data_IF_924300958918
#
_entry.id   IF_924300958918
#
_cell.length_a   1.000
_cell.length_b   1.000
_cell.length_c   1.000
_cell.angle_alpha   90.00
_cell.angle_beta   90.00
_cell.angle_gamma   90.00
#
_symmetry.space_group_name_H-M   'P 1'
#
loop_
_entity.id
_entity.type
_entity.pdbx_description
1 polymer ?
#
# COMPACT_ATOMS: atom_id res chain seq x y z
N UNK A 1 3.00 16.02 8.09
CA UNK A 1 2.94 17.46 7.95
C UNK A 1 2.20 18.17 9.06
N UNK A 2 0.50 17.87 9.14
CA UNK A 2 -0.10 18.38 10.23
C UNK A 2 0.03 18.24 11.67
N UNK A 3 0.66 16.66 11.96
CA UNK A 3 1.07 16.37 13.03
C UNK A 3 2.70 17.84 13.65
N UNK A 4 3.33 17.45 12.54
CA UNK A 4 4.85 18.24 12.86
C UNK A 4 4.10 19.98 13.13
N UNK A 5 2.93 20.48 12.28
CA UNK A 5 2.63 22.16 12.15
C UNK A 5 1.94 22.25 13.49
N UNK A 6 1.63 21.27 14.65
CA UNK A 6 1.10 20.81 15.81
C UNK A 6 2.28 21.07 16.74
N UNK A 7 3.21 20.03 16.76
CA UNK A 7 4.67 20.41 17.47
C UNK A 7 5.06 22.13 17.32
N UNK A 8 5.02 22.49 16.03
CA UNK A 8 5.87 23.76 16.13
C UNK A 8 4.93 25.02 17.01
N UNK A 9 3.43 24.59 16.80
CA UNK A 9 2.55 25.44 17.55
C UNK A 9 2.43 25.19 19.06
N UNK A 10 3.16 24.21 19.80
CA UNK A 10 3.21 23.64 21.50
C UNK A 10 4.66 23.89 21.34
N UNK A 11 5.79 23.23 21.40
CA UNK A 11 7.04 23.61 21.20
C UNK A 11 8.27 23.65 20.16
N UNK A 12 8.35 25.17 19.59
CA UNK A 12 9.53 25.20 18.53
C UNK A 12 10.53 24.86 18.24
N UNK A 13 11.41 24.01 19.75
CA UNK A 13 12.45 23.02 19.53
C UNK A 13 12.16 21.69 19.09
N UNK A 14 10.88 21.20 18.90
CA UNK A 14 10.39 19.92 18.91
C UNK A 14 9.76 19.62 17.05
N UNK A 15 10.39 21.08 16.35
CA UNK A 15 10.04 21.13 14.81
C UNK A 15 11.05 20.50 14.24
N UNK A 16 10.48 19.61 13.13
CA UNK A 16 11.31 18.72 12.88
C UNK A 16 12.14 19.81 11.69
N UNK A 17 13.00 19.95 11.06
CA UNK A 17 14.11 20.32 10.29
C UNK A 17 13.61 20.15 8.63
N UNK A 18 12.85 20.66 7.56
CA UNK A 18 12.85 20.50 6.23
C UNK A 18 13.34 19.29 5.38
N UNK A 19 14.60 19.16 5.86
CA UNK A 19 15.36 17.63 5.49
C UNK A 19 14.85 16.01 6.09
N UNK A 20 14.51 16.23 7.39
CA UNK A 20 13.92 15.57 8.35
C UNK A 20 12.56 15.12 7.55
N UNK A 21 11.31 16.01 7.36
CA UNK A 21 10.63 15.75 6.73
C UNK A 21 10.68 15.02 5.08
N UNK A 22 11.37 15.35 4.57
CA UNK A 22 11.43 14.72 3.23
C UNK A 22 11.93 12.99 3.65
N UNK A 23 13.24 13.30 4.70
CA UNK A 23 13.36 11.66 4.83
C UNK A 23 12.20 10.89 5.51
N UNK A 24 11.08 11.50 6.55
CA UNK A 24 10.17 10.68 7.49
C UNK A 24 9.22 10.39 5.72
N UNK A 25 9.04 11.77 5.43
CA UNK A 25 7.94 11.31 3.95
C UNK A 25 8.75 9.99 3.03
N UNK A 26 9.56 9.92 2.72
CA UNK A 26 10.52 8.79 1.64
C UNK A 26 10.15 7.64 2.51
N UNK A 27 10.71 7.25 3.95
CA UNK A 27 10.38 6.22 4.77
C UNK A 27 9.25 5.82 5.00
N UNK A 28 8.14 6.84 4.96
CA UNK A 28 6.34 6.63 4.82
C UNK A 28 5.97 5.93 3.80
N UNK A 29 6.34 6.36 2.89
CA UNK A 29 6.38 5.56 1.81
C UNK A 29 6.55 4.30 0.81
N UNK A 30 7.76 3.69 1.65
CA UNK A 30 8.29 2.78 1.46
C UNK A 30 7.75 2.23 2.08
N UNK A 31 7.76 2.66 3.55
CA UNK A 31 6.87 1.44 4.62
C UNK A 31 5.15 1.12 4.65
N UNK A 32 4.57 1.88 4.09
CA UNK A 32 3.18 1.93 3.29
C UNK A 32 3.27 0.57 1.82
N UNK A 33 4.36 0.40 1.47
CA UNK A 33 4.22 -0.27 0.32
C UNK A 33 4.25 -1.90 1.50
N UNK A 34 4.72 -2.04 2.47
CA UNK A 34 4.56 -3.40 3.04
C UNK A 34 3.39 -3.94 3.54
N UNK A 35 2.25 -3.18 4.23
CA UNK A 35 0.84 -3.74 4.23
C UNK A 35 0.13 -3.16 3.57
N UNK A 36 0.31 -2.73 2.15
CA UNK A 36 -1.21 -2.57 1.48
C UNK A 36 -0.86 -3.49 0.34
N UNK A 37 -1.03 -3.62 -0.52
CA UNK A 37 -1.24 -4.14 -2.33
C UNK A 37 0.24 -4.61 -2.46
N UNK A 38 1.22 -3.76 -2.05
CA UNK A 38 2.81 -4.45 -2.13
C UNK A 38 3.13 -5.54 -1.94
N UNK A 39 3.25 -6.10 -0.99
CA UNK A 39 3.62 -7.38 -0.38
C UNK A 39 2.96 -8.37 0.39
N UNK A 40 2.34 -7.75 1.56
CA UNK A 40 1.64 -8.98 2.89
C UNK A 40 -0.04 -8.95 1.85
N UNK A 41 -0.51 -8.60 1.01
CA UNK A 41 -1.49 -8.94 0.65
C UNK A 41 -1.28 -9.82 -0.76
N UNK A 42 -0.35 -9.94 -1.02
CA UNK A 42 -0.41 -10.71 -1.84
C UNK A 42 0.70 -11.93 -1.53
N UNK A 43 1.82 -11.57 -1.06
CA UNK A 43 2.85 -12.80 -0.76
C UNK A 43 2.17 -14.04 -0.53
N UNK A 44 1.34 -13.61 1.24
CA UNK A 44 0.98 -14.74 2.18
C UNK A 44 -0.57 -15.56 1.50
N UNK A 45 -1.34 -14.91 0.75
CA UNK A 45 -1.97 -15.98 -0.09
C UNK A 45 -1.16 -16.54 -1.49
N UNK A 46 -0.17 -15.77 -2.60
CA UNK A 46 0.73 -17.11 -3.23
C UNK A 46 0.92 -17.86 -2.79
N UNK A 47 1.75 -18.09 -1.15
CA UNK A 47 2.31 -19.06 -0.71
C UNK A 47 1.19 -20.50 0.17
N UNK A 48 0.17 -19.66 -0.25
CA UNK A 48 -0.60 -20.79 0.84
C UNK A 48 -2.17 -21.38 0.31
N UNK A 49 -2.34 -20.28 -1.08
CA UNK A 49 -3.40 -20.09 -2.13
C UNK A 49 -3.56 -21.81 -2.68
N UNK A 50 -2.50 -22.44 -3.06
CA UNK A 50 -2.42 -23.75 -3.87
C UNK A 50 -2.63 -24.77 -2.89
N UNK A 51 -2.69 -24.44 -1.57
CA UNK A 51 -2.87 -25.73 -0.63
C UNK A 51 -4.22 -25.39 -0.13
N UNK A 52 -4.74 -24.47 0.34
CA UNK A 52 -6.24 -23.94 0.52
C UNK A 52 -7.12 -24.20 -0.58
N UNK A 53 -7.04 -23.75 -1.55
CA UNK A 53 -8.17 -23.86 -2.86
C UNK A 53 -7.71 -25.48 -3.80
N UNK A 54 -6.82 -26.11 -3.08
CA UNK A 54 -6.81 -27.64 -3.57
C UNK A 54 -8.36 -28.26 -3.45
N UNK A 55 -8.80 -28.68 -4.32
CA UNK A 55 -10.28 -29.40 -4.37
C UNK A 55 -9.87 -31.22 -4.81
N UNK A 56 -10.71 -32.01 -4.98
CA UNK A 56 -10.58 -32.73 -5.86
C UNK A 56 -10.68 -32.80 -6.87
N UNK A 57 -12.13 -31.90 -7.42
CA UNK A 57 -11.98 -31.02 -8.96
C UNK A 57 -11.08 -30.62 -9.69
N UNK A 58 -10.26 -29.69 -8.86
CA UNK A 58 -8.99 -29.38 -9.66
C UNK A 58 -8.11 -30.25 -9.42
N UNK A 59 -7.75 -31.03 -8.63
CA UNK A 59 -6.54 -32.02 -8.47
C UNK A 59 -5.21 -31.50 -8.58
N UNK A 60 -5.29 -29.91 -7.74
CA UNK A 60 -4.25 -29.94 -7.62
C UNK A 60 -3.01 -30.13 -6.60
N UNK A 61 -3.61 -31.31 -5.59
CA UNK A 61 -2.71 -31.69 -4.93
C UNK A 61 -2.54 -32.78 -5.61
N UNK A 62 -2.36 -33.55 -6.90
CA UNK A 62 -2.14 -33.93 -7.88
C UNK A 62 -0.95 -33.12 -9.20
N UNK A 63 -1.53 -32.04 -9.45
CA UNK A 63 -0.83 -31.53 -10.22
C UNK A 63 0.17 -30.67 -9.96
N UNK A 64 0.18 -30.17 -9.02
CA UNK A 64 0.48 -28.53 -8.22
C UNK A 64 1.97 -28.79 -7.19
N UNK A 65 0.83 -29.68 -5.85
CA UNK A 65 1.57 -29.81 -4.86
C UNK A 65 2.97 -31.06 -4.92
N UNK A 66 3.09 -31.41 -5.95
CA UNK A 66 4.30 -32.25 -6.03
C UNK A 66 5.56 -31.17 -6.50
N UNK A 67 5.42 -30.72 -7.02
CA UNK A 67 6.32 -29.25 -7.62
C UNK A 67 6.68 -27.96 -6.43
N UNK A 68 5.34 -27.85 -5.80
CA UNK A 68 6.19 -27.39 -4.70
C UNK A 68 6.73 -27.51 -3.65
N UNK A 69 8.17 -26.47 -3.74
CA UNK A 69 9.36 -27.16 -2.41
C UNK A 69 8.32 -26.64 -1.12
N UNK A 70 8.37 -27.61 0.17
CA UNK A 70 8.37 -27.74 1.30
C UNK A 70 8.66 -26.46 1.99
N UNK A 71 10.09 -25.73 1.77
CA UNK A 71 10.23 -24.23 2.01
C UNK A 71 9.21 -23.15 1.63
N UNK A 72 8.88 -23.11 0.48
CA UNK A 72 8.31 -21.87 -0.20
C UNK A 72 6.68 -22.10 0.48
N UNK A 73 6.19 -23.10 0.82
CA UNK A 73 4.86 -22.61 1.90
C UNK A 73 4.36 -23.34 2.88
N UNK A 74 3.40 -22.68 4.11
CA UNK A 74 3.71 -23.44 5.32
C UNK A 74 2.90 -24.81 5.25
N UNK A 75 3.65 -25.82 5.85
CA UNK A 75 3.11 -27.08 6.15
C UNK A 75 1.83 -27.18 6.60
N UNK A 76 1.45 -26.56 7.51
CA UNK A 76 0.51 -27.42 8.46
C UNK A 76 -1.26 -26.73 7.97
N UNK A 77 -1.58 -27.60 7.24
CA UNK A 77 -2.96 -27.47 6.66
C UNK A 77 -3.80 -26.62 7.65
N UNK A 78 -3.62 -26.37 9.03
CA UNK A 78 -4.70 -25.62 10.06
C UNK A 78 -4.04 -23.98 10.09
N UNK A 79 -2.91 -23.77 9.72
CA UNK A 79 -2.34 -22.49 9.73
C UNK A 79 -2.84 -21.99 8.94
N UNK A 80 -2.82 -22.65 7.63
CA UNK A 80 -3.52 -21.91 6.20
C UNK A 80 -4.72 -21.90 6.37
N UNK A 81 -6.10 -22.74 6.56
CA UNK A 81 -7.11 -22.68 7.20
C UNK A 81 -7.51 -21.50 7.54
N UNK A 82 -6.68 -21.42 9.55
CA UNK A 82 -7.11 -20.22 10.26
C UNK A 82 -6.60 -18.72 9.05
N UNK A 83 -5.41 -18.54 8.23
CA UNK A 83 -5.53 -17.64 7.29
C UNK A 83 -6.30 -16.94 7.14
N UNK A 84 -7.56 -18.14 6.28
CA UNK A 84 -8.65 -17.53 5.23
C UNK A 84 -9.58 -17.82 6.22
N UNK A 85 -10.19 -18.42 6.89
CA UNK A 85 -11.34 -18.59 7.59
C UNK A 85 -11.55 -17.72 9.00
N UNK A 86 -10.18 -17.55 9.23
CA UNK A 86 -10.40 -17.02 10.72
C UNK A 86 -9.71 -17.96 11.72
N UNK A 87 -9.23 -17.58 13.17
CA UNK A 87 -8.95 -18.60 14.18
C UNK A 87 -10.26 -18.98 15.34
N UNK A 88 -10.82 -19.77 15.23
CA UNK A 88 -11.77 -20.13 16.66
C UNK A 88 -11.22 -19.60 17.64
N UNK A 89 -12.56 -18.88 18.50
CA UNK A 89 -12.53 -18.26 19.96
C UNK A 89 -11.40 -19.20 20.74
N UNK A 90 -10.41 -18.48 21.27
CA UNK A 90 -9.69 -18.60 22.08
C UNK A 90 -8.27 -19.41 21.61
N UNK A 91 -8.13 -19.76 20.04
CA UNK A 91 -6.83 -20.18 19.84
C UNK A 91 -6.19 -19.01 19.10
N UNK A 92 -4.95 -18.98 19.89
CA UNK A 92 -3.96 -17.91 18.84
C UNK A 92 -3.23 -18.51 17.51
N UNK A 93 -2.84 -17.28 17.02
CA UNK A 93 -2.66 -16.93 15.81
C UNK A 93 -1.27 -17.99 15.56
N UNK A 94 -1.18 -19.48 15.07
CA UNK A 94 0.15 -20.37 14.75
C UNK A 94 0.97 -19.07 13.56
N UNK A 95 2.05 -19.03 14.36
CA UNK A 95 2.90 -18.17 13.66
C UNK A 95 4.19 -18.72 12.54
N UNK A 96 4.63 -20.11 13.50
CA UNK A 96 5.33 -20.92 13.30
C UNK A 96 5.39 -21.64 11.92
N UNK A 97 4.80 -22.14 11.12
CA UNK A 97 4.69 -22.36 10.20
C UNK A 97 4.35 -21.61 9.16
N UNK A 98 4.48 -20.23 9.67
CA UNK A 98 5.19 -19.11 8.17
C UNK A 98 6.22 -18.54 8.18
N UNK A 99 6.91 -18.85 9.17
CA UNK A 99 8.27 -18.86 9.61
C UNK A 99 9.68 -19.10 8.68
N UNK A 100 9.43 -20.51 8.12
CA UNK A 100 10.39 -21.03 7.42
C UNK A 100 10.24 -20.18 6.01
N UNK A 101 8.82 -20.52 5.26
CA UNK A 101 8.28 -19.92 3.83
C UNK A 101 8.75 -18.17 4.25
N UNK A 102 8.52 -17.26 4.85
CA UNK A 102 8.97 -16.34 5.36
C UNK A 102 10.68 -16.13 4.81
N UNK A 103 10.93 -16.86 5.84
CA UNK A 103 12.41 -16.43 5.65
C UNK A 103 13.50 -16.88 4.40
N UNK A 104 12.71 -17.94 4.02
CA UNK A 104 12.90 -18.16 2.60
C UNK A 104 13.07 -16.90 1.09
N UNK A 105 11.28 -16.58 1.15
CA UNK A 105 11.18 -15.48 0.54
C UNK A 105 11.81 -13.80 0.62
N UNK A 106 11.61 -13.45 2.24
CA UNK A 106 12.58 -12.13 2.35
C UNK A 106 13.84 -12.19 1.84
N UNK A 107 14.72 -13.15 1.30
CA UNK A 107 15.73 -12.83 1.24
C UNK A 107 15.57 -12.31 -1.01
N UNK A 108 15.34 -13.05 -1.08
CA UNK A 108 14.56 -12.94 -3.09
C UNK A 108 13.80 -11.16 -3.21
N UNK A 109 12.92 -11.21 -2.12
CA UNK A 109 12.48 -9.74 -2.33
C UNK A 109 13.31 -8.64 -2.17
N UNK A 110 14.12 -8.79 -1.08
CA UNK A 110 15.26 -8.12 -0.34
C UNK A 110 16.14 -7.80 -1.73
N UNK A 111 16.48 -9.08 -2.55
CA UNK A 111 17.49 -8.33 -3.64
C UNK A 111 16.69 -7.79 -4.93
N UNK A 112 15.41 -8.40 -5.05
CA UNK A 112 14.14 -7.49 -6.02
C UNK A 112 14.42 -5.90 -5.87
N UNK A 113 14.28 -5.35 -4.36
CA UNK A 113 14.35 -4.15 -4.28
C UNK A 113 15.68 -3.45 -4.28
N UNK A 114 17.17 -4.69 -3.76
CA UNK A 114 18.10 -3.95 -4.05
C UNK A 114 18.68 -3.99 -5.70
N UNK A 115 17.84 -4.40 -6.25
CA UNK A 115 18.37 -4.46 -7.96
C UNK A 115 17.26 -3.53 -8.53
N UNK A 116 16.16 -3.02 -8.19
CA UNK A 116 15.64 -1.78 -8.49
C UNK A 116 16.04 -0.79 -8.03
N UNK A 117 16.80 -1.24 -6.46
CA UNK A 117 17.62 0.56 -6.54
C UNK A 117 19.05 1.10 -6.73
N UNK A 118 19.30 -0.30 -7.48
CA UNK A 118 20.81 0.12 -7.83
C UNK A 118 20.39 0.60 -9.55
N UNK A 119 19.46 0.12 -10.24
CA UNK A 119 19.01 0.76 -11.59
C UNK A 119 18.59 2.08 -11.11
N UNK A 120 17.76 2.64 -9.91
CA UNK A 120 17.35 3.81 -10.17
C UNK A 120 18.50 4.80 -9.57
N UNK A 121 19.27 4.15 -9.21
CA UNK A 121 20.94 5.38 -8.41
C UNK A 121 21.63 5.49 -10.03
N UNK A 122 21.95 4.25 -11.02
CA UNK A 122 22.27 4.30 -12.76
C UNK A 122 21.44 5.37 -13.33
N UNK A 123 20.20 5.53 -13.36
CA UNK A 123 19.02 6.11 -13.63
C UNK A 123 18.95 7.80 -13.64
N UNK A 124 19.29 7.91 -12.20
CA UNK A 124 19.19 8.97 -11.96
C UNK A 124 19.82 10.26 -12.27
N UNK A 125 20.91 9.76 -12.80
CA UNK A 125 22.09 11.25 -13.25
C UNK A 125 21.39 11.57 -14.88
N UNK A 126 21.09 10.34 -15.62
CA UNK A 126 20.10 10.30 -16.83
C UNK A 126 18.98 11.32 -16.69
N UNK A 127 18.08 10.92 -15.78
CA UNK A 127 17.15 11.80 -15.43
C UNK A 127 16.96 13.47 -14.93
N UNK A 128 17.75 13.53 -14.21
CA UNK A 128 18.28 14.73 -13.15
C UNK A 128 18.80 15.45 -14.48
N UNK A 129 19.88 15.31 -14.59
CA UNK A 129 21.20 16.08 -15.35
C UNK A 129 20.94 16.33 -16.60
N UNK A 130 20.67 15.07 -17.59
CA UNK A 130 20.18 15.15 -19.23
C UNK A 130 19.01 15.50 -19.38
N UNK A 131 17.76 14.59 -19.02
CA UNK A 131 16.87 14.86 -19.48
C UNK A 131 15.98 16.08 -18.70
N UNK A 132 16.60 16.16 -18.06
CA UNK A 132 15.65 17.28 -17.05
C UNK A 132 14.20 16.69 -16.83
N UNK A 133 13.95 16.12 -16.47
CA UNK A 133 12.46 15.34 -16.09
C UNK A 133 11.52 15.97 -15.36
N UNK A 134 10.68 16.49 -15.15
CA UNK A 134 9.72 17.09 -13.96
C UNK A 134 9.28 15.78 -13.37
N UNK A 135 9.00 15.88 -12.33
CA UNK A 135 8.86 14.99 -11.68
C UNK A 135 7.40 15.01 -10.55
N UNK A 136 6.48 15.31 -11.42
CA UNK A 136 5.16 15.88 -10.36
C UNK A 136 4.92 15.85 -9.05
N UNK A 137 5.27 14.35 -8.59
CA UNK A 137 4.71 13.23 -7.46
C UNK A 137 5.90 13.73 -6.49
N UNK A 138 7.08 14.47 -6.58
CA UNK A 138 7.57 15.19 -5.75
C UNK A 138 7.51 16.37 -5.43
N UNK A 139 6.81 17.02 -6.46
CA UNK A 139 6.55 18.30 -6.14
C UNK A 139 5.48 18.68 -4.97
N UNK A 140 5.08 17.75 -5.02
CA UNK A 140 3.49 17.72 -4.28
C UNK A 140 4.50 18.15 -3.28
N UNK A 141 4.82 16.99 -2.29
CA UNK A 141 5.49 17.19 -0.53
C UNK A 141 6.73 17.94 -0.52
N UNK A 142 7.19 18.45 -1.72
CA UNK A 142 8.45 19.72 -1.48
C UNK A 142 7.40 20.94 -1.18
N UNK A 143 6.43 21.17 -2.13
CA UNK A 143 5.74 22.56 -1.80
C UNK A 143 4.89 22.46 -0.13
N UNK A 144 4.12 20.93 0.24
CA UNK A 144 4.18 20.96 1.96
C UNK A 144 4.96 21.23 2.78
N UNK A 145 6.26 21.60 2.40
CA UNK A 145 7.68 21.24 3.19
C UNK A 145 8.36 22.92 3.26
N UNK A 146 7.68 23.25 2.10
CA UNK A 146 8.78 24.91 1.88
C UNK A 146 7.91 25.70 2.99
N UNK A 147 9.33 26.49 3.54
CA UNK A 147 8.42 27.58 4.49
C UNK A 147 8.49 28.60 3.64
N UNK A 148 7.78 29.46 4.70
CA UNK A 148 7.58 31.28 3.96
C UNK A 148 8.20 31.42 5.05
N UNK A 149 8.94 32.66 4.83
CA UNK A 149 10.15 33.39 5.83
C UNK A 149 8.80 34.62 6.36
N UNK A 150 7.49 34.45 6.52
CA UNK A 150 6.55 34.96 7.03
C UNK A 150 6.64 34.41 8.59
N UNK A 151 7.09 33.83 9.60
CA UNK A 151 7.32 33.53 10.73
C UNK A 151 6.10 32.62 11.19
N UNK A 152 5.03 32.52 10.39
CA UNK A 152 3.66 31.68 10.35
C UNK A 152 3.84 29.85 10.60
N UNK A 153 2.96 30.07 11.79
CA UNK A 153 2.85 28.07 11.91
C UNK A 153 2.49 27.48 10.78
N UNK A 154 1.42 27.82 10.26
CA UNK A 154 0.99 27.05 8.74
C UNK A 154 1.82 27.73 7.79
N UNK A 155 2.43 26.27 7.07
CA UNK A 155 3.10 26.49 5.47
C UNK A 155 1.84 27.23 4.84
N UNK A 156 2.81 27.57 3.30
CA UNK A 156 1.87 28.48 2.25
C UNK A 156 0.96 27.29 2.02
N UNK A 157 1.18 26.02 1.59
CA UNK A 157 0.58 25.54 0.77
C UNK A 157 -0.69 25.24 1.56
N UNK A 158 -0.83 25.02 2.92
CA UNK A 158 -2.04 24.65 3.80
C UNK A 158 -2.39 25.86 4.01
N UNK A 159 -2.60 27.28 3.57
CA UNK A 159 -2.93 28.29 3.46
C UNK A 159 -4.11 28.43 1.93
N UNK A 160 -3.21 27.99 1.13
CA UNK A 160 -4.23 27.63 -0.27
C UNK A 160 -5.57 27.32 0.00
N UNK A 161 -6.75 27.58 -0.21
CA UNK A 161 -8.30 27.41 -0.54
C UNK A 161 -8.22 26.56 -1.27
N UNK A 162 -7.46 26.32 -2.33
CA UNK A 162 -7.81 25.44 -3.79
C UNK A 162 -7.49 23.93 -3.50
N UNK A 163 -6.48 24.12 -1.93
CA UNK A 163 -5.70 22.68 -1.97
C UNK A 163 -6.75 21.74 -1.52
N UNK A 164 -7.57 22.88 -0.10
CA UNK A 164 -8.70 22.36 0.96
C UNK A 164 -10.19 22.22 -0.29
N UNK A 165 -10.22 22.86 -1.69
CA UNK A 165 -11.58 22.18 -2.30
C UNK A 165 -11.49 20.78 -2.85
N UNK A 166 -9.80 21.30 -3.48
CA UNK A 166 -9.34 19.33 -3.97
C UNK A 166 -9.28 18.19 -3.26
N UNK A 167 -8.78 18.48 -1.89
CA UNK A 167 -9.01 17.64 -0.64
C UNK A 167 -10.54 16.93 -0.19
N UNK A 168 -11.57 18.00 -0.26
CA UNK A 168 -13.03 17.78 0.43
C UNK A 168 -13.61 17.59 -0.88
N UNK A 169 -13.25 17.17 -2.10
CA UNK A 169 -13.77 16.20 -2.97
C UNK A 169 -14.37 15.14 -2.83
N UNK A 170 -13.09 14.55 -2.88
CA UNK A 170 -12.57 12.62 -2.91
C UNK A 170 -12.80 12.45 -1.41
N UNK A 171 -12.96 13.43 0.02
CA UNK A 171 -13.14 13.08 1.17
C UNK A 171 -14.35 13.24 1.23
N UNK A 172 -15.00 13.73 0.85
CA UNK A 172 -16.77 13.77 1.17
C UNK A 172 -17.16 12.73 0.44
N UNK A 173 -16.61 12.48 -1.00
CA UNK A 173 -17.33 10.78 -1.48
C UNK A 173 -16.73 9.55 -1.10
N UNK A 174 -15.50 10.05 -0.88
CA UNK A 174 -15.06 8.45 -0.06
C UNK A 174 -15.80 8.51 1.54
N UNK A 175 -16.09 9.32 2.07
CA UNK A 175 -16.98 9.26 3.61
C UNK A 175 -17.95 9.05 3.22
N UNK A 176 -19.20 9.34 2.44
CA UNK A 176 -20.17 8.88 2.18
C UNK A 176 -20.75 7.65 1.82
N UNK A 177 -19.65 7.15 1.01
CA UNK A 177 -19.33 5.72 0.73
C UNK A 177 -19.22 4.87 1.95
N UNK A 178 -18.23 5.16 2.14
CA UNK A 178 -18.26 4.53 3.63
C UNK A 178 -19.18 4.61 4.53
N UNK A 179 -19.88 5.43 4.98
CA UNK A 179 -21.16 5.49 5.35
C UNK A 179 -22.20 5.00 5.15
N UNK A 180 -22.28 4.65 3.87
CA UNK A 180 -23.23 4.27 3.32
C UNK A 180 -23.00 2.35 3.51
N UNK A 181 -21.61 1.99 3.59
CA UNK A 181 -21.78 0.52 4.11
C UNK A 181 -22.14 0.40 5.66
N UNK A 182 -22.52 1.29 6.11
CA UNK A 182 -22.86 1.12 7.71
C UNK A 182 -24.39 1.50 7.58
N UNK A 183 -25.03 2.36 7.26
CA UNK A 183 -26.05 3.37 6.93
C UNK A 183 -27.14 3.21 5.40
N UNK A 184 -27.77 2.16 5.30
CA UNK A 184 -28.18 1.96 3.66
C UNK A 184 -28.81 3.21 3.30
N UNK A 185 -29.19 4.15 4.07
CA UNK A 185 -30.01 5.33 3.55
C UNK A 185 -29.55 6.12 3.22
N UNK A 186 -28.18 6.56 3.51
CA UNK A 186 -26.92 7.65 2.82
C UNK A 186 -26.54 7.02 1.25
N UNK A 187 -27.08 8.07 0.23
CA UNK A 187 -26.57 7.91 -1.30
C UNK A 187 -25.54 7.08 -1.46
N UNK A 188 -25.60 6.45 -2.68
CA UNK A 188 -23.62 6.41 -3.05
C UNK A 188 -23.56 7.10 -4.23
N UNK A 189 -22.30 7.20 -4.32
CA UNK A 189 -21.48 7.99 -5.56
C UNK A 189 -21.10 6.58 -6.15
N UNK A 190 -22.07 6.59 -7.64
CA UNK A 190 -21.39 5.40 -8.33
C UNK A 190 -19.99 6.03 -9.16
N UNK A 191 -18.53 5.75 -8.37
CA UNK A 191 -17.71 5.68 -8.56
C UNK A 191 -17.01 5.01 -10.23
N UNK A 192 -17.34 4.12 -10.29
CA UNK A 192 -16.99 3.27 -11.29
C UNK A 192 -18.56 3.09 -12.49
N UNK A 193 -17.60 3.71 -13.74
CA UNK A 193 -17.99 3.70 -15.08
C UNK A 193 -17.96 2.45 -15.23
N UNK A 194 -18.63 1.25 -15.34
CA UNK A 194 -18.75 -0.02 -16.39
C UNK A 194 -19.06 0.44 -17.75
N UNK A 195 -17.79 0.62 -18.64
CA UNK A 195 -18.46 0.89 -20.08
C UNK A 195 -18.87 -0.55 -20.84
N UNK A 196 -20.29 -1.16 -20.98
CA UNK A 196 -19.66 -2.87 -21.30
C UNK A 196 -19.06 -2.34 -23.07
N UNK A 197 -18.03 -2.46 -23.27
CA UNK A 197 -17.66 -2.49 -24.76
C UNK A 197 -17.82 -3.41 -25.68
N UNK A 198 -18.23 -4.73 -24.58
CA UNK A 198 -19.12 -5.80 -25.74
C UNK A 198 -20.45 -5.84 -25.40
N UNK A 199 -21.34 -5.96 -25.69
CA UNK A 199 -22.72 -6.58 -25.41
C UNK A 199 -22.68 -7.80 -26.34
N UNK A 200 -22.43 -8.84 -25.81
CA UNK A 200 -22.24 -9.85 -26.95
C UNK A 200 -24.04 -10.18 -27.06
N UNK A 201 -24.08 -9.28 -28.46
CA UNK A 201 -25.56 -9.90 -29.02
C UNK A 201 -25.06 -11.38 -30.01
N UNK A 202 -25.40 -12.23 -28.89
CA UNK A 202 -25.45 -13.40 -29.65
C UNK A 202 -26.85 -13.74 -28.90
N UNK A 203 -28.30 -13.43 -29.33
CA UNK A 203 -29.41 -14.08 -29.61
C UNK A 203 -29.54 -14.44 -30.63
N UNK A 204 -29.09 -15.58 -31.12
CA UNK A 204 -30.14 -16.15 -32.50
C UNK A 204 -30.35 -17.62 -31.96
#
# INVERSE_FOLDING_TARGET
FLVHTGFRLIHPRLAFRPEELVVIYIMSIVSCSIPTMGLTEYLLPIMSGAHYYATAENEWGLLIHPYIKSWMVPQEFTAVKYFYEGSPHGVGITWLPWVTPLLTWIPMILAIYFSMACIMVMLRKQWIVRERLAFPLVQLPLAMIEDDDSGRALKPFFRNWLMWAGFALPFVVGSLKALHNYYNFVPTVVTQMSIPLFRNTTSL
#
